data_IF_041527280834
#
_entry.id   IF_041527280834
#
_cell.length_a   1.000
_cell.length_b   1.000
_cell.length_c   1.000
_cell.angle_alpha   90.00
_cell.angle_beta   90.00
_cell.angle_gamma   90.00
#
_symmetry.space_group_name_H-M   'P 1'
#
loop_
_entity.id
_entity.type
_entity.pdbx_description
1 polymer ?
#
# COMPACT_ATOMS: atom_id res chain seq x y z
N UNK A 1 6.41 -18.05 24.26
CA UNK A 1 7.10 -17.75 22.72
C UNK A 1 8.62 -18.34 23.22
N UNK A 2 8.97 -19.21 22.03
CA UNK A 2 10.26 -19.89 22.11
C UNK A 2 11.03 -19.00 20.88
N UNK A 3 12.34 -18.89 20.98
CA UNK A 3 12.39 -17.88 20.00
C UNK A 3 13.04 -18.99 18.64
N UNK A 4 13.24 -20.00 18.82
CA UNK A 4 12.82 -21.32 17.98
C UNK A 4 12.34 -21.50 16.99
N UNK A 5 11.34 -21.00 16.80
CA UNK A 5 10.13 -20.57 15.31
C UNK A 5 9.82 -19.51 15.14
N UNK A 6 10.85 -18.50 15.33
CA UNK A 6 10.87 -17.18 14.46
C UNK A 6 12.11 -17.07 12.92
N UNK A 7 10.88 -17.23 12.30
CA UNK A 7 12.16 -17.51 10.93
C UNK A 7 12.04 -16.37 11.06
N UNK A 8 13.39 -15.93 10.40
CA UNK A 8 14.12 -14.43 10.89
C UNK A 8 14.15 -14.59 8.79
N UNK A 9 12.67 -13.26 8.72
CA UNK A 9 12.51 -12.96 7.02
C UNK A 9 13.88 -11.37 6.73
N UNK A 10 14.61 -11.77 5.18
CA UNK A 10 15.12 -10.88 5.32
C UNK A 10 14.08 -9.54 4.26
N UNK A 11 14.12 -8.66 5.11
CA UNK A 11 13.38 -7.34 4.60
C UNK A 11 13.90 -6.30 3.81
N UNK A 12 15.42 -6.38 3.95
CA UNK A 12 15.82 -5.83 2.78
C UNK A 12 15.35 -5.32 1.17
N UNK A 13 14.88 -6.42 1.03
CA UNK A 13 14.13 -6.44 -0.64
C UNK A 13 13.25 -5.54 -0.81
N UNK A 14 12.56 -5.14 0.54
CA UNK A 14 11.21 -4.26 0.49
C UNK A 14 11.84 -2.81 0.58
N UNK A 15 12.95 -2.81 1.25
CA UNK A 15 13.62 -1.08 1.61
C UNK A 15 14.45 -0.43 0.06
N UNK A 16 13.74 -0.48 -0.47
CA UNK A 16 14.62 0.01 -1.83
C UNK A 16 14.54 1.31 -1.89
N UNK A 17 14.43 2.09 -1.10
CA UNK A 17 15.13 3.90 -0.96
C UNK A 17 16.04 3.79 0.25
N UNK A 18 16.74 2.64 0.74
CA UNK A 18 17.45 2.54 2.43
C UNK A 18 19.38 2.84 1.53
N UNK A 19 19.75 3.67 2.10
CA UNK A 19 21.40 4.38 1.60
C UNK A 19 21.94 3.48 2.11
N UNK A 20 22.07 2.24 3.08
CA UNK A 20 23.20 1.46 3.32
C UNK A 20 22.85 0.26 3.47
N UNK A 21 23.28 -0.43 2.41
CA UNK A 21 23.12 -1.65 1.74
C UNK A 21 23.72 -3.09 2.74
N UNK A 22 24.67 -2.88 3.55
CA UNK A 22 25.33 -3.15 4.43
C UNK A 22 24.65 -3.46 5.85
N UNK A 23 23.91 -2.77 6.24
CA UNK A 23 22.73 -3.30 7.32
C UNK A 23 21.90 -4.31 7.24
N UNK A 24 22.32 -5.46 8.03
CA UNK A 24 21.32 -6.59 8.74
C UNK A 24 20.70 -5.88 9.22
N UNK A 25 18.91 -5.39 8.29
CA UNK A 25 17.81 -5.58 9.13
C UNK A 25 17.02 -7.15 9.84
N UNK A 26 17.69 -7.83 10.38
CA UNK A 26 16.95 -8.72 11.25
C UNK A 26 16.14 -8.28 12.12
N UNK A 27 14.89 -7.70 12.05
CA UNK A 27 14.27 -7.92 13.20
C UNK A 27 13.21 -8.97 13.48
N UNK A 28 12.55 -9.56 14.72
CA UNK A 28 11.97 -10.56 15.06
C UNK A 28 10.51 -9.80 14.45
N UNK A 29 10.00 -10.10 13.64
CA UNK A 29 8.82 -9.73 13.05
C UNK A 29 7.42 -10.37 12.90
N UNK A 30 6.75 -10.28 14.07
CA UNK A 30 5.53 -11.08 14.23
C UNK A 30 4.51 -11.18 12.93
N UNK A 31 4.50 -10.48 12.14
CA UNK A 31 3.46 -9.99 11.51
C UNK A 31 4.02 -8.90 10.26
N UNK A 32 3.77 -9.85 9.31
CA UNK A 32 3.95 -8.98 7.47
C UNK A 32 2.69 -8.02 7.23
N UNK A 33 2.36 -7.36 6.43
CA UNK A 33 1.52 -6.56 6.47
C UNK A 33 1.58 -6.23 4.54
N UNK A 34 1.01 -7.19 4.13
CA UNK A 34 0.47 -6.85 2.27
C UNK A 34 -0.44 -5.74 1.66
N UNK A 35 0.03 -5.16 1.05
CA UNK A 35 -0.91 -4.08 0.57
C UNK A 35 -0.86 -4.16 -0.68
N UNK A 36 -2.26 -4.76 -1.65
CA UNK A 36 -2.27 -4.96 -2.99
C UNK A 36 -3.36 -4.05 -3.53
N UNK A 37 -2.69 -2.81 -4.45
CA UNK A 37 -3.35 -2.41 -5.17
C UNK A 37 -3.99 -2.63 -6.44
N UNK A 38 -5.54 -3.10 -6.20
CA UNK A 38 -6.09 -4.33 -7.21
C UNK A 38 -6.37 -3.31 -8.65
N UNK A 39 -6.85 -2.10 -8.11
CA UNK A 39 -6.95 -1.33 -9.21
C UNK A 39 -7.30 0.17 -9.06
N UNK A 40 -6.94 0.90 -9.72
CA UNK A 40 -7.18 1.86 -10.11
C UNK A 40 -8.01 2.83 -11.25
N UNK A 41 -8.71 3.87 -11.04
CA UNK A 41 -9.13 4.38 -11.97
C UNK A 41 -9.12 6.26 -11.49
N UNK A 42 -9.73 6.58 -12.74
CA UNK A 42 -10.06 8.40 -12.51
C UNK A 42 -11.59 8.23 -13.49
N UNK A 43 -12.91 8.43 -12.56
CA UNK A 43 -13.82 8.80 -13.22
C UNK A 43 -14.06 10.44 -13.66
N UNK A 44 -14.10 10.61 -14.89
CA UNK A 44 -14.44 11.92 -15.14
C UNK A 44 -16.06 12.26 -15.32
N UNK A 45 -16.84 12.92 -14.74
CA UNK A 45 -18.03 13.40 -15.15
C UNK A 45 -17.96 14.94 -15.63
N UNK A 46 -18.42 15.01 -17.50
CA UNK A 46 -19.20 15.64 -17.72
C UNK A 46 -20.49 16.56 -17.59
N UNK A 47 -20.37 17.50 -16.69
CA UNK A 47 -21.53 18.29 -16.79
C UNK A 47 -22.30 19.68 -17.81
N UNK A 48 -23.05 20.07 -18.42
CA UNK A 48 -23.00 21.23 -19.20
C UNK A 48 -21.91 22.29 -19.23
N UNK A 49 -22.09 22.60 -17.44
CA UNK A 49 -20.69 24.11 -17.16
C UNK A 49 -19.94 23.19 -16.44
N UNK A 50 -19.89 22.54 -15.64
CA UNK A 50 -18.57 22.01 -14.88
C UNK A 50 -18.03 20.11 -15.23
N UNK A 51 -16.65 20.06 -14.87
CA UNK A 51 -16.18 18.72 -14.98
C UNK A 51 -15.65 18.22 -13.33
N UNK A 52 -16.39 16.82 -13.27
CA UNK A 52 -15.87 16.37 -11.86
C UNK A 52 -15.21 15.55 -11.92
N UNK A 53 -13.93 15.31 -11.37
CA UNK A 53 -12.82 14.41 -11.14
C UNK A 53 -12.73 13.53 -10.06
N UNK A 54 -13.07 12.22 -9.80
CA UNK A 54 -12.88 11.21 -9.19
C UNK A 54 -12.05 10.23 -9.05
N UNK A 55 -10.78 9.76 -8.32
CA UNK A 55 -9.85 8.88 -8.60
C UNK A 55 -10.89 7.83 -7.48
N UNK A 56 -10.69 6.73 -8.10
CA UNK A 56 -10.87 5.41 -7.17
C UNK A 56 -10.24 4.23 -7.24
N UNK A 57 -9.44 4.46 -5.86
CA UNK A 57 -8.13 3.09 -6.06
C UNK A 57 -8.96 1.80 -4.79
N UNK A 58 -8.80 0.64 -5.75
CA UNK A 58 -9.71 -0.59 -4.64
C UNK A 58 -8.10 -1.19 -4.51
N UNK A 59 -7.85 -1.09 -2.66
CA UNK A 59 -6.95 -2.08 -2.46
C UNK A 59 -7.29 -3.12 -1.17
N UNK A 60 -6.61 -4.03 -1.59
CA UNK A 60 -6.41 -5.54 -0.75
C UNK A 60 -5.51 -5.12 0.57
N UNK A 61 -5.51 -5.58 1.96
CA UNK A 61 -5.37 -5.32 2.65
C UNK A 61 -4.96 -6.94 3.43
N UNK A 62 -3.62 -7.06 3.44
CA UNK A 62 -3.19 -8.86 4.68
C UNK A 62 -2.75 -8.94 5.52
N UNK A 63 -2.91 -8.89 7.21
CA UNK A 63 -1.75 -9.59 7.99
C UNK A 63 -1.64 -10.66 7.81
N UNK A 64 -0.45 -11.16 7.95
CA UNK A 64 0.15 -12.32 8.22
C UNK A 64 1.37 -12.77 9.42
N UNK A 65 0.55 -13.47 9.78
CA UNK A 65 1.74 -14.06 11.17
C UNK A 65 2.78 -14.80 10.36
N UNK A 66 4.06 -14.06 11.08
CA UNK A 66 5.61 -14.81 10.37
C UNK A 66 6.21 -16.18 10.50
N UNK A 67 5.42 -16.65 12.26
CA UNK A 67 5.76 -17.20 12.58
C UNK A 67 4.76 -18.88 12.08
N UNK A 68 3.85 -18.74 11.28
CA UNK A 68 3.45 -19.54 10.74
C UNK A 68 2.40 -19.31 9.62
N UNK A 69 2.18 -18.54 9.33
CA UNK A 69 1.91 -18.26 7.83
C UNK A 69 0.62 -18.26 7.44
N UNK A 70 -0.15 -17.61 8.34
CA UNK A 70 -1.31 -17.72 8.91
C UNK A 70 -1.81 -16.11 8.80
N UNK A 71 -2.83 -16.27 7.60
CA UNK A 71 -3.54 -14.83 7.16
C UNK A 71 -4.40 -14.49 8.67
N UNK A 72 -4.12 -13.81 9.55
CA UNK A 72 -5.20 -13.06 10.30
C UNK A 72 -6.06 -12.23 10.20
N UNK A 73 -5.83 -11.30 9.24
CA UNK A 73 -6.28 -10.16 9.06
C UNK A 73 -6.52 -9.95 7.25
N UNK A 74 -7.53 -9.70 6.57
CA UNK A 74 -8.12 -9.49 4.92
C UNK A 74 -9.06 -8.51 4.86
N UNK A 75 -8.64 -7.77 4.29
CA UNK A 75 -9.57 -6.42 4.10
C UNK A 75 -9.56 -5.97 2.49
N UNK A 76 -10.50 -5.94 1.95
CA UNK A 76 -10.76 -4.79 0.79
C UNK A 76 -11.41 -3.29 0.99
N UNK A 77 -10.60 -2.75 0.98
CA UNK A 77 -11.16 -1.05 1.04
C UNK A 77 -10.93 -0.81 -0.31
N UNK A 78 -12.33 0.18 -0.50
CA UNK A 78 -12.09 1.23 -1.85
C UNK A 78 -11.90 2.78 -1.49
N UNK A 79 -10.84 3.07 -2.14
CA UNK A 79 -10.53 4.67 -1.21
C UNK A 79 -10.61 5.89 -2.61
N UNK A 80 -11.84 6.62 -2.23
CA UNK A 80 -12.17 7.83 -3.09
C UNK A 80 -11.73 8.85 -2.69
N UNK A 81 -10.83 9.37 -4.00
CA UNK A 81 -10.02 10.42 -3.81
C UNK A 81 -10.78 11.83 -4.54
N UNK A 82 -10.87 12.76 -3.76
CA UNK A 82 -11.45 14.04 -4.64
C UNK A 82 -10.02 14.51 -5.60
N UNK A 83 -10.38 14.68 -6.51
CA UNK A 83 -9.06 15.31 -7.73
C UNK A 83 -9.87 16.47 -7.66
N UNK A 84 -8.93 17.46 -6.78
CA UNK A 84 -8.78 19.18 -7.36
C UNK A 84 -8.80 19.21 -8.94
N UNK A 85 -9.09 20.12 -9.35
CA UNK A 85 -8.55 20.83 -10.65
C UNK A 85 -7.52 22.20 -10.16
N UNK A 86 -6.14 21.68 -10.38
CA UNK A 86 -5.47 22.53 -10.51
C UNK A 86 -5.45 23.18 -11.75
N UNK A 87 -5.93 24.61 -11.48
CA UNK A 87 -6.69 25.50 -12.36
C UNK A 87 -4.65 25.36 -13.16
N UNK A 88 -5.21 24.87 -14.43
CA UNK A 88 -4.41 24.76 -15.42
C UNK A 88 -3.57 26.16 -16.23
N UNK A 89 -4.04 27.48 -15.59
CA UNK A 89 -3.63 28.40 -15.98
C UNK A 89 -2.58 29.59 -14.95
N UNK A 90 -1.74 28.64 -13.77
CA UNK A 90 -1.21 29.32 -13.06
C UNK A 90 0.72 28.62 -13.64
N UNK A 91 0.62 27.97 -15.01
CA UNK A 91 2.18 27.21 -15.09
C UNK A 91 1.88 27.68 -17.00
N UNK A 92 2.21 28.90 -17.20
CA UNK A 92 2.81 29.87 -18.26
C UNK A 92 3.45 31.49 -18.02
#
# INVERSE_FOLDING_TARGET
>A
FSPKDAKLINVSPFLTQEKDKAKMYAKFTDYVVVVNLQDFYVNITNYFITTSKEGVANVNFKIISTSNGKILAAKNAELNLTLKDQDAKQNY
#
